data_IF_115027845377
#
_entry.id   IF_115027845377
#
_cell.length_a   1.000
_cell.length_b   1.000
_cell.length_c   1.000
_cell.angle_alpha   90.00
_cell.angle_beta   90.00
_cell.angle_gamma   90.00
#
_symmetry.space_group_name_H-M   'P 1'
#
loop_
_entity.id
_entity.type
_entity.pdbx_description
1 polymer ?
#
# COMPACT_ATOMS: atom_id res chain seq x y z
N UNK A 1 6.20 -11.15 5.90
CA UNK A 1 7.80 -10.90 5.16
C UNK A 1 7.36 -9.94 3.75
N UNK A 2 7.92 -9.15 3.44
CA UNK A 2 7.11 -8.41 2.21
C UNK A 2 8.32 -9.00 1.39
N UNK A 3 7.93 -8.42 0.05
CA UNK A 3 9.24 -8.69 -1.10
C UNK A 3 9.39 -6.71 -1.16
N UNK A 4 10.40 -7.29 -1.08
CA UNK A 4 11.56 -5.23 -1.12
C UNK A 4 12.09 -5.14 -2.38
N UNK A 5 11.29 -4.13 -3.50
CA UNK A 5 11.59 -4.04 -4.82
C UNK A 5 12.83 -2.46 -4.69
N UNK A 6 13.72 -2.37 -5.29
CA UNK A 6 14.86 -1.75 -5.09
C UNK A 6 14.86 -1.12 -6.56
N UNK A 7 14.36 -0.38 -6.96
CA UNK A 7 14.67 0.27 -8.71
C UNK A 7 16.52 0.62 -8.10
N UNK A 8 16.77 0.82 -9.40
CA UNK A 8 18.30 1.38 -10.06
C UNK A 8 18.47 2.78 -9.30
N UNK A 9 17.54 3.36 -9.41
CA UNK A 9 18.08 5.12 -8.91
C UNK A 9 18.41 5.09 -7.20
N UNK A 10 17.36 3.81 -6.52
CA UNK A 10 17.19 4.02 -4.97
C UNK A 10 18.64 3.68 -5.00
N UNK A 11 18.93 2.09 -5.57
CA UNK A 11 20.67 1.26 -5.30
C UNK A 11 21.58 2.47 -5.21
N UNK A 12 21.18 3.58 -5.99
CA UNK A 12 22.34 4.50 -6.44
C UNK A 12 22.50 5.40 -5.11
N UNK A 13 21.38 5.85 -4.46
CA UNK A 13 20.83 6.42 -2.82
C UNK A 13 21.63 5.73 -1.82
N UNK A 14 21.83 4.52 -2.04
CA UNK A 14 22.03 3.62 -0.76
C UNK A 14 23.56 3.28 -1.08
N UNK A 15 24.04 3.67 -1.84
CA UNK A 15 25.64 3.10 -2.91
C UNK A 15 26.19 4.46 -2.14
N UNK A 16 25.97 5.82 -2.06
CA UNK A 16 26.42 6.97 -1.84
C UNK A 16 26.52 6.84 -0.23
N UNK A 17 24.60 6.17 0.33
CA UNK A 17 25.29 6.70 1.93
C UNK A 17 26.17 5.54 2.71
N UNK A 18 26.13 4.28 2.17
CA UNK A 18 27.25 3.44 2.15
C UNK A 18 28.67 4.07 2.03
N UNK A 19 29.27 4.55 0.36
CA UNK A 19 30.38 5.11 0.55
C UNK A 19 30.65 6.30 1.15
N UNK A 20 29.39 7.06 1.59
CA UNK A 20 29.44 8.17 2.61
C UNK A 20 30.28 7.68 3.78
N UNK A 21 29.37 6.16 4.74
CA UNK A 21 29.95 5.82 5.58
C UNK A 21 31.60 5.58 5.54
N UNK A 22 31.81 5.07 4.24
CA UNK A 22 33.26 4.36 4.34
C UNK A 22 34.28 5.63 4.62
N UNK A 23 33.98 6.84 3.49
CA UNK A 23 35.06 7.72 3.23
C UNK A 23 34.86 8.82 4.70
N UNK A 24 33.56 8.70 5.37
CA UNK A 24 33.52 9.78 6.67
C UNK A 24 32.59 8.97 7.82
N UNK A 25 33.48 7.88 8.43
CA UNK A 25 32.24 6.96 9.33
C UNK A 25 31.99 7.55 10.22
N UNK A 26 32.29 8.66 10.72
CA UNK A 26 32.20 9.64 12.09
C UNK A 26 31.20 10.83 11.92
N UNK A 27 30.56 10.99 10.56
CA UNK A 27 29.53 11.95 10.38
C UNK A 27 28.77 10.65 9.70
N UNK A 28 28.86 9.60 9.15
CA UNK A 28 27.43 9.07 8.43
C UNK A 28 27.27 7.47 8.64
N UNK A 29 28.17 6.60 9.51
CA UNK A 29 28.16 5.59 9.96
C UNK A 29 26.80 5.23 10.32
N UNK A 30 26.13 6.41 11.57
CA UNK A 30 24.94 6.12 12.13
C UNK A 30 24.02 6.05 11.31
N UNK A 31 23.93 7.06 9.86
CA UNK A 31 22.85 7.37 8.95
C UNK A 31 22.78 6.18 8.44
N UNK A 32 24.00 5.38 7.81
CA UNK A 32 24.02 4.07 6.85
C UNK A 32 23.27 2.78 8.19
N UNK A 33 23.31 2.23 9.34
CA UNK A 33 22.83 1.92 10.56
C UNK A 33 21.32 1.99 9.75
N UNK A 34 21.09 2.99 10.47
CA UNK A 34 19.67 3.27 10.46
C UNK A 34 18.81 3.10 9.66
N UNK A 35 19.24 3.93 8.02
CA UNK A 35 18.81 3.20 6.66
C UNK A 35 18.52 1.63 6.37
N UNK A 36 19.63 1.07 6.98
CA UNK A 36 19.48 -0.57 6.71
C UNK A 36 18.27 -1.15 7.51
N UNK A 37 18.68 -0.48 9.03
CA UNK A 37 17.63 -0.87 9.99
C UNK A 37 15.97 -0.73 9.56
N UNK A 38 15.74 0.59 9.03
CA UNK A 38 14.76 1.20 8.29
C UNK A 38 14.04 -0.29 7.20
N UNK A 39 15.50 -0.58 6.36
CA UNK A 39 14.92 -1.36 5.18
C UNK A 39 14.31 -2.74 5.51
N UNK A 40 15.46 -3.19 6.81
CA UNK A 40 15.26 -4.79 6.99
C UNK A 40 13.87 -4.82 7.83
N UNK A 41 13.42 -3.73 8.42
CA UNK A 41 12.24 -3.28 9.44
C UNK A 41 10.99 -3.23 7.85
N UNK A 42 11.08 -2.99 7.04
CA UNK A 42 9.73 -2.84 5.97
C UNK A 42 10.15 -3.88 5.32
N UNK A 43 11.23 -4.22 5.02
CA UNK A 43 11.24 -5.98 4.56
C UNK A 43 10.30 -7.27 5.64
N UNK A 44 10.77 -7.36 6.79
CA UNK A 44 9.95 -8.33 7.61
C UNK A 44 8.49 -7.88 7.84
N UNK A 45 8.36 -6.44 7.73
CA UNK A 45 6.77 -5.50 8.23
C UNK A 45 6.87 -5.55 9.56
N UNK A 46 7.74 -5.11 10.39
CA UNK A 46 8.02 -4.52 11.42
C UNK A 46 8.18 -3.17 11.40
N UNK A 47 8.50 -2.55 10.46
CA UNK A 47 8.29 -1.11 9.77
C UNK A 47 7.33 -1.26 9.05
N UNK A 48 6.46 0.49 9.16
CA UNK A 48 5.26 0.56 8.61
C UNK A 48 5.03 2.29 7.50
N UNK A 49 6.30 2.81 8.01
CA UNK A 49 6.72 4.31 7.86
C UNK A 49 6.09 5.17 8.61
N UNK A 50 5.86 6.53 8.88
CA UNK A 50 5.90 7.18 9.94
C UNK A 50 4.20 8.09 9.60
N UNK A 51 4.15 8.52 8.23
CA UNK A 51 2.85 8.52 7.61
C UNK A 51 2.92 8.51 6.63
N UNK A 52 1.31 8.60 5.91
CA UNK A 52 1.59 8.34 4.56
C UNK A 52 1.42 9.93 3.81
N UNK A 53 2.23 10.24 2.44
CA UNK A 53 1.82 11.35 1.81
C UNK A 53 0.41 11.58 1.09
N UNK A 54 0.70 12.83 0.71
CA UNK A 54 -0.51 13.49 0.06
C UNK A 54 -0.50 13.78 -1.10
N UNK A 55 -1.57 14.81 -1.97
CA UNK A 55 -1.47 16.31 -3.17
C UNK A 55 -1.32 17.03 -2.24
N UNK A 56 -0.38 18.07 -2.73
CA UNK A 56 -0.41 19.21 -2.32
C UNK A 56 0.45 20.11 -3.80
N UNK A 57 -0.29 20.82 -4.75
CA UNK A 57 0.40 21.51 -5.57
C UNK A 57 1.45 22.42 -5.48
N UNK A 58 2.20 21.80 -6.59
CA UNK A 58 3.73 22.17 -6.41
C UNK A 58 4.27 21.26 -5.94
N UNK A 59 4.32 20.01 -5.27
CA UNK A 59 4.65 18.46 -4.36
C UNK A 59 4.19 17.36 -5.10
N UNK A 60 3.31 17.75 -5.89
CA UNK A 60 2.61 16.97 -6.88
C UNK A 60 1.66 15.58 -5.79
N UNK A 61 1.20 14.41 -6.80
CA UNK A 61 0.38 13.80 -5.92
C UNK A 61 1.25 12.54 -5.68
N UNK A 62 1.13 12.35 -4.32
CA UNK A 62 2.10 11.49 -3.63
C UNK A 62 1.22 10.10 -2.71
N UNK A 63 -0.21 10.17 -2.98
CA UNK A 63 -1.21 9.76 -1.84
C UNK A 63 -1.25 8.02 -1.87
N UNK A 64 -0.58 7.28 -2.86
CA UNK A 64 0.00 6.05 -2.60
C UNK A 64 1.38 5.95 -2.11
N UNK A 65 2.10 6.86 -1.77
CA UNK A 65 3.05 6.96 -1.04
C UNK A 65 3.19 6.72 0.36
N UNK A 66 4.38 6.62 0.99
CA UNK A 66 4.59 6.68 2.55
C UNK A 66 5.97 7.01 2.93
N UNK A 67 6.08 7.56 3.97
CA UNK A 67 7.76 8.53 3.98
C UNK A 67 8.19 7.78 5.67
N UNK A 68 8.70 7.38 5.66
CA UNK A 68 10.04 7.29 6.93
C UNK A 68 11.08 8.53 7.52
N UNK A 69 11.14 8.38 8.53
CA UNK A 69 11.91 9.69 9.25
C UNK A 69 13.29 8.92 9.90
N UNK A 70 14.37 9.75 8.88
CA UNK A 70 15.88 8.90 9.49
C UNK A 70 16.45 10.12 9.85
N UNK A 71 17.32 9.63 10.79
CA UNK A 71 18.21 10.56 11.58
C UNK A 71 19.73 10.07 11.49
N UNK A 72 20.38 11.11 10.82
CA UNK A 72 21.81 11.24 10.55
C UNK A 72 22.60 10.98 11.76
N UNK A 73 21.97 11.77 12.71
CA UNK A 73 22.70 12.04 14.11
C UNK A 73 21.43 11.54 15.29
N UNK A 74 21.98 10.51 16.69
CA UNK A 74 20.86 10.45 17.69
C UNK A 74 20.55 11.73 18.11
N UNK A 75 21.61 12.76 18.35
CA UNK A 75 21.17 14.45 18.92
C UNK A 75 20.27 14.96 18.02
N UNK A 76 20.18 14.79 16.60
CA UNK A 76 19.30 15.47 15.92
C UNK A 76 17.78 15.25 15.17
N UNK A 77 16.92 16.32 15.43
CA UNK A 77 16.25 15.82 14.48
C UNK A 77 16.32 15.39 13.21
N UNK A 78 15.48 14.23 12.73
CA UNK A 78 15.24 13.59 11.49
C UNK A 78 15.62 14.74 10.44
N UNK A 79 16.15 13.77 9.85
CA UNK A 79 17.23 15.42 8.90
C UNK A 79 16.84 14.34 7.34
N UNK A 80 17.33 13.39 7.06
CA UNK A 80 16.91 12.18 6.13
C UNK A 80 15.01 11.89 5.95
N UNK A 81 15.15 11.75 5.26
CA UNK A 81 13.42 10.66 4.69
C UNK A 81 14.35 9.55 3.83
N UNK A 82 13.35 8.53 3.66
CA UNK A 82 12.88 7.17 3.20
C UNK A 82 11.43 7.31 2.57
N UNK A 83 11.29 7.24 1.30
CA UNK A 83 10.06 7.53 0.95
C UNK A 83 9.68 5.74 0.07
N UNK A 84 8.62 5.33 0.41
CA UNK A 84 8.43 3.93 -0.12
C UNK A 84 6.91 3.76 -0.91
N UNK A 85 6.37 3.19 -1.27
CA UNK A 85 5.06 2.75 -1.70
C UNK A 85 4.45 1.13 -1.42
N UNK A 86 3.51 0.80 -0.99
CA UNK A 86 2.76 -0.49 -0.96
C UNK A 86 2.30 -0.99 -2.10
N UNK A 87 2.26 -2.15 -2.81
CA UNK A 87 2.45 -2.56 -4.09
C UNK A 87 2.01 -3.80 -3.94
N UNK A 88 0.77 -4.73 -4.53
CA UNK A 88 0.05 -5.94 -4.66
C UNK A 88 1.29 -7.01 -4.93
N UNK A 89 0.96 -8.30 -4.37
CA UNK A 89 2.17 -9.20 -4.68
C UNK A 89 2.25 -9.13 -6.29
N UNK A 90 3.28 -9.42 -7.41
CA UNK A 90 3.38 -9.75 -8.37
C UNK A 90 2.48 -10.79 -8.94
N UNK A 91 1.94 -11.85 -8.32
CA UNK A 91 1.36 -13.51 -8.26
C UNK A 91 0.16 -13.60 -7.20
N UNK A 92 -0.77 -14.01 -8.25
CA UNK A 92 -1.61 -14.43 -6.43
C UNK A 92 -1.71 -15.65 -5.39
N UNK A 93 -1.33 -15.42 -4.38
CA UNK A 93 -0.86 -15.60 -3.15
C UNK A 93 0.44 -15.58 -2.75
N UNK A 94 1.27 -14.87 -3.47
CA UNK A 94 2.77 -14.10 -3.23
C UNK A 94 2.90 -13.19 -2.12
N UNK A 95 4.30 -12.55 -1.91
CA UNK A 95 4.05 -11.64 -0.98
C UNK A 95 3.28 -10.57 -1.15
N UNK A 96 2.98 -9.42 -0.32
CA UNK A 96 3.10 -7.54 -0.29
C UNK A 96 3.91 -7.57 -0.55
N UNK A 97 4.15 -6.56 -2.14
CA UNK A 97 5.72 -6.11 -2.16
C UNK A 97 5.50 -4.45 -1.49
N UNK A 98 6.94 -3.90 -1.31
CA UNK A 98 6.91 -2.51 -1.40
C UNK A 98 7.94 -1.89 -2.20
N UNK A 99 7.80 -0.80 -2.50
CA UNK A 99 8.64 -0.49 -3.68
C UNK A 99 9.54 0.72 -3.08
N UNK A 100 10.63 0.66 -2.55
CA UNK A 100 11.48 2.32 -2.46
C UNK A 100 11.39 2.98 -3.43
N UNK A 101 11.20 4.05 -3.23
CA UNK A 101 11.67 5.29 -4.57
C UNK A 101 12.75 6.22 -4.25
N UNK A 102 13.15 6.32 -2.87
CA UNK A 102 14.14 7.65 -2.82
C UNK A 102 14.41 7.46 -1.25
N UNK A 103 15.65 7.63 -1.36
CA UNK A 103 16.47 7.85 0.66
C UNK A 103 17.71 9.14 0.02
N UNK A 104 16.73 10.50 0.81
CA UNK A 104 17.36 11.72 0.94
C UNK A 104 16.88 12.69 1.80
N UNK A 105 18.34 13.46 1.93
CA UNK A 105 18.06 14.52 2.98
C UNK A 105 16.77 15.46 2.83
N UNK A 106 16.15 15.72 4.11
CA UNK A 106 14.97 16.13 4.55
C UNK A 106 14.99 17.79 3.55
N UNK A 107 15.88 18.57 3.54
CA UNK A 107 15.70 19.95 3.05
C UNK A 107 17.28 19.83 2.11
N UNK A 108 17.23 21.14 1.88
CA UNK A 108 18.44 21.60 0.63
C UNK A 108 17.69 21.11 -0.31
N UNK A 109 18.44 22.21 -1.76
CA UNK A 109 18.15 21.73 -3.43
C UNK A 109 17.90 20.24 -3.56
N UNK A 110 16.80 19.74 -4.73
CA UNK A 110 16.70 18.32 -4.77
C UNK A 110 15.94 17.92 -3.62
N UNK A 111 14.85 18.36 -2.97
CA UNK A 111 14.27 17.82 -1.99
C UNK A 111 13.70 16.78 -2.20
N UNK A 112 13.22 15.72 -1.60
CA UNK A 112 13.03 14.48 -1.37
C UNK A 112 11.59 14.53 -2.56
N UNK A 113 10.94 15.58 -2.31
CA UNK A 113 9.22 15.43 -3.28
C UNK A 113 9.51 15.51 -4.56
N UNK A 114 10.88 16.26 -5.27
CA UNK A 114 11.15 16.17 -6.37
C UNK A 114 12.03 15.18 -7.06
N UNK A 115 12.28 14.70 -6.40
CA UNK A 115 13.29 12.91 -6.60
C UNK A 115 11.76 11.76 -6.68
N UNK A 116 11.48 12.22 -5.81
CA UNK A 116 10.19 11.45 -6.29
C UNK A 116 9.13 11.66 -6.92
N UNK A 117 8.58 12.55 -7.41
CA UNK A 117 7.84 12.98 -8.95
C UNK A 117 8.42 12.53 -9.77
N UNK A 118 9.67 12.99 -10.00
CA UNK A 118 10.64 12.48 -10.85
C UNK A 118 10.79 11.18 -11.22
N UNK A 119 11.19 10.57 -10.33
CA UNK A 119 11.54 8.98 -10.28
C UNK A 119 9.81 8.22 -10.81
N UNK A 120 8.92 8.57 -10.21
CA UNK A 120 7.36 8.15 -10.83
C UNK A 120 7.07 8.93 -12.31
N UNK A 121 7.72 9.61 -12.62
CA UNK A 121 7.10 10.60 -13.79
C UNK A 121 5.86 10.70 -13.57
N UNK A 122 5.84 11.85 -12.29
CA UNK A 122 4.73 12.76 -11.66
C UNK A 122 5.24 14.05 -12.09
N UNK A 123 4.36 15.34 -12.69
CA UNK A 123 3.71 16.25 -12.80
C UNK A 123 3.44 16.92 -11.20
N UNK A 124 3.99 17.61 -10.97
CA UNK A 124 3.75 18.88 -9.37
C UNK A 124 2.84 19.49 -9.11
N UNK A 125 1.76 19.41 -10.05
CA UNK A 125 0.69 20.38 -10.09
C UNK A 125 -0.28 19.27 -10.12
N UNK A 126 -0.25 18.15 -11.14
CA UNK A 126 -1.82 16.98 -11.69
C UNK A 126 -1.86 16.07 -10.29
N UNK A 127 -3.11 15.94 -10.38
CA UNK A 127 -3.75 15.09 -9.41
C UNK A 127 -3.40 13.41 -11.07
N UNK A 128 -2.81 12.67 -10.10
CA UNK A 128 -2.73 10.96 -10.56
C UNK A 128 -3.98 10.47 -10.92
N UNK A 129 -4.13 10.37 -11.93
CA UNK A 129 -5.30 9.15 -12.27
C UNK A 129 -6.11 8.28 -11.42
N UNK A 130 -6.42 7.74 -11.18
CA UNK A 130 -6.61 6.67 -9.66
C UNK A 130 -6.51 6.27 -8.32
N UNK A 131 -5.52 7.78 -8.34
CA UNK A 131 -5.14 8.00 -6.61
C UNK A 131 -6.20 8.75 -5.50
N UNK A 132 -6.84 8.62 -6.40
CA UNK A 132 -8.08 9.42 -5.80
C UNK A 132 -8.59 8.01 -4.35
N UNK A 133 -8.53 6.70 -4.71
CA UNK A 133 -8.72 5.80 -4.09
C UNK A 133 -8.52 5.85 -2.40
N UNK A 134 -7.12 6.58 -2.46
CA UNK A 134 -6.37 6.98 -1.21
C UNK A 134 -6.89 8.40 -0.43
N UNK A 135 -7.89 8.73 -1.33
CA UNK A 135 -8.83 9.75 -0.46
C UNK A 135 -7.71 11.35 -0.60
N UNK A 136 -8.26 12.04 -0.13
CA UNK A 136 -7.80 13.62 -0.24
C UNK A 136 -6.98 14.05 0.99
N UNK A 137 -6.09 13.77 1.23
CA UNK A 137 -5.42 14.11 2.85
C UNK A 137 -5.08 15.47 2.62
N UNK A 138 -5.60 15.92 2.97
CA UNK A 138 -4.87 17.71 3.99
C UNK A 138 -3.79 17.20 4.54
N UNK A 139 -2.74 18.19 3.70
CA UNK A 139 -1.04 18.45 4.23
C UNK A 139 -1.49 19.26 6.24
N UNK A 140 -1.01 18.91 6.84
CA UNK A 140 -0.51 19.21 7.95
C UNK A 140 -1.25 18.76 9.84
N UNK A 141 -2.58 17.60 9.42
CA UNK A 141 -3.18 16.97 10.31
C UNK A 141 -2.59 15.81 10.43
N UNK A 142 -1.36 15.86 11.34
CA UNK A 142 -0.57 14.51 12.11
C UNK A 142 -1.45 14.34 12.67
N UNK A 143 -2.82 13.34 13.21
CA UNK A 143 -3.21 12.61 14.22
C UNK A 143 -2.37 12.31 15.16
N UNK A 144 -2.84 11.58 16.03
CA UNK A 144 -1.98 11.29 17.18
C UNK A 144 -1.43 9.34 16.55
N UNK A 145 -0.62 8.99 17.49
CA UNK A 145 -0.05 7.78 16.55
C UNK A 145 -1.00 6.81 16.21
N UNK A 146 -1.60 6.58 17.26
CA UNK A 146 -2.83 5.47 16.98
C UNK A 146 -3.98 6.04 15.20
N UNK A 147 -4.19 7.02 15.39
CA UNK A 147 -4.47 7.70 13.66
C UNK A 147 -3.64 7.74 12.46
N UNK A 148 -2.38 7.58 12.95
CA UNK A 148 -1.78 7.24 11.89
C UNK A 148 -1.66 6.36 11.37
N UNK A 149 -1.03 5.12 12.53
CA UNK A 149 -1.23 3.79 12.34
C UNK A 149 -2.50 3.68 11.69
N UNK A 150 -3.62 3.61 11.92
CA UNK A 150 -4.96 3.59 11.29
C UNK A 150 -4.86 3.53 9.41
N UNK A 151 -4.23 4.92 9.90
CA UNK A 151 -4.40 5.46 8.23
C UNK A 151 -3.27 4.49 7.48
N UNK A 152 -1.84 4.03 7.90
CA UNK A 152 -1.12 3.67 7.08
C UNK A 152 -1.61 1.91 6.63
N UNK A 153 -2.96 1.45 7.90
CA UNK A 153 -2.94 -0.07 7.73
C UNK A 153 -4.11 0.01 6.43
N UNK A 154 -4.92 1.11 6.64
CA UNK A 154 -6.29 1.37 5.52
C UNK A 154 -5.42 1.86 4.20
N UNK A 155 -4.34 2.47 3.94
CA UNK A 155 -3.83 2.44 2.97
C UNK A 155 -3.14 1.39 2.38
N UNK A 156 -2.33 0.49 3.10
CA UNK A 156 -1.92 -0.75 2.79
C UNK A 156 -2.95 -1.52 2.42
N UNK A 157 -4.07 -1.96 3.07
CA UNK A 157 -5.27 -2.63 2.34
C UNK A 157 -5.57 -2.09 0.92
N UNK A 158 -5.40 -0.80 0.91
CA UNK A 158 -6.38 -0.53 -0.61
C UNK A 158 -5.17 -0.84 -1.41
N UNK A 159 -3.91 -0.57 -1.14
CA UNK A 159 -3.26 -0.77 -2.17
C UNK A 159 -2.82 -2.57 -2.39
N UNK A 160 -3.00 -3.08 -1.61
CA UNK A 160 -2.98 -4.59 -1.74
C UNK A 160 -4.25 -4.69 -2.26
N UNK A 161 -5.62 -4.58 -1.98
CA UNK A 161 -6.75 -4.94 -2.80
C UNK A 161 -7.18 -4.44 -4.11
N UNK A 162 -6.63 -3.43 -4.33
CA UNK A 162 -6.67 -2.80 -5.85
C UNK A 162 -5.89 -2.90 -6.97
N UNK A 163 -5.35 -4.20 -6.74
CA UNK A 163 -5.01 -5.48 -7.94
C UNK A 163 -5.95 -6.16 -7.84
N UNK A 164 -6.93 -5.84 -8.47
CA UNK A 164 -7.82 -7.36 -8.98
C UNK A 164 -8.77 -7.05 -7.82
N UNK A 165 -8.94 -6.43 -6.65
CA UNK A 165 -10.97 -6.69 -6.13
C UNK A 165 -12.14 -6.09 -7.58
N UNK A 166 -12.37 -6.83 -8.20
CA UNK A 166 -13.94 -6.78 -8.74
C UNK A 166 -14.13 -7.72 -7.95
N UNK A 167 -15.46 -7.64 -7.29
CA UNK A 167 -16.40 -9.06 -6.72
C UNK A 167 -16.73 -9.74 -7.81
N UNK A 168 -16.83 -10.80 -7.87
CA UNK A 168 -17.20 -11.85 -9.30
C UNK A 168 -18.87 -11.74 -9.50
N UNK A 169 -18.92 -11.74 -10.61
CA UNK A 169 -20.43 -11.21 -11.04
C UNK A 169 -21.49 -12.25 -10.75
N UNK A 170 -20.67 -13.01 -9.75
CA UNK A 170 -21.88 -13.71 -9.04
C UNK A 170 -21.97 -13.81 -7.45
N UNK A 171 -20.91 -12.93 -6.85
CA UNK A 171 -21.16 -12.88 -5.57
C UNK A 171 -22.28 -11.71 -5.07
N UNK A 172 -23.18 -12.19 -4.27
CA UNK A 172 -23.64 -11.39 -3.62
C UNK A 172 -23.30 -11.01 -1.87
N UNK A 173 -23.67 -9.42 -2.35
CA UNK A 173 -22.88 -9.10 -0.52
C UNK A 173 -23.15 -9.82 0.68
N UNK A 174 -22.24 -10.00 1.33
CA UNK A 174 -22.84 -10.96 2.60
C UNK A 174 -23.73 -9.52 3.52
N UNK A 175 -24.50 -9.39 2.96
CA UNK A 175 -25.40 -8.58 4.60
C UNK A 175 -25.73 -9.59 5.93
N UNK A 176 -25.89 -8.71 6.59
CA UNK A 176 -25.94 -9.61 7.87
C UNK A 176 -27.45 -10.06 8.18
N UNK A 177 -27.40 -12.13 8.38
CA UNK A 177 -28.45 -12.12 8.92
C UNK A 177 -28.07 -13.85 8.92
N UNK A 178 -27.87 -14.09 10.50
CA UNK A 178 -28.40 -15.10 10.86
C UNK A 178 -27.43 -16.38 10.88
N UNK A 179 -25.85 -16.74 11.62
CA UNK A 179 -25.78 -17.92 11.79
C UNK A 179 -25.58 -18.00 13.05
N UNK A 180 -27.14 -19.15 13.23
CA UNK A 180 -26.71 -20.34 14.91
C UNK A 180 -28.56 -19.65 15.18
N UNK A 181 -29.08 -20.86 14.82
CA UNK A 181 -30.17 -21.02 15.92
C UNK A 181 -30.68 -23.22 14.73
N UNK A 182 -29.74 -23.64 15.39
CA UNK A 182 -30.33 -25.42 15.79
C UNK A 182 -31.54 -25.40 16.07
N UNK A 183 -32.61 -25.88 15.21
CA UNK A 183 -33.81 -26.76 15.99
C UNK A 183 -34.11 -27.79 14.88
N UNK A 184 -34.09 -28.98 14.73
CA UNK A 184 -34.61 -30.32 16.13
C UNK A 184 -36.18 -30.24 15.54
N UNK A 185 -36.42 -31.05 14.56
CA UNK A 185 -37.75 -32.06 15.08
C UNK A 185 -38.81 -31.57 14.35
N UNK A 186 -39.52 -32.50 13.80
CA UNK A 186 -40.69 -32.46 13.08
C UNK A 186 -40.93 -33.21 11.12
N UNK A 187 -40.88 -34.02 10.87
CA UNK A 187 -41.92 -35.25 10.66
C UNK A 187 -43.18 -34.73 9.36
N UNK A 188 -43.14 -35.55 8.58
CA UNK A 188 -44.56 -35.61 7.39
C UNK A 188 -43.80 -34.91 6.24
N UNK A 189 -43.85 -36.07 5.30
CA UNK A 189 -44.30 -37.04 4.69
C UNK A 189 -45.56 -36.30 3.82
N UNK A 190 -44.95 -36.77 2.24
CA UNK A 190 -46.60 -36.97 1.04
C UNK A 190 -45.50 -36.64 -0.02
N UNK A 191 -45.21 -37.83 -0.69
CA UNK A 191 -45.42 -37.87 -2.44
C UNK A 191 -47.08 -38.00 -2.32
N UNK A 192 -47.51 -37.43 -3.72
CA UNK A 192 -47.44 -38.19 -4.68
C UNK A 192 -46.93 -37.64 -6.44
N UNK A 193 -46.18 -38.74 -6.63
CA UNK A 193 -46.69 -39.51 -8.06
C UNK A 193 -47.54 -38.97 -8.99
N UNK A 194 -46.81 -38.29 -10.47
CA UNK A 194 -47.27 -39.27 -11.64
C UNK A 194 -48.34 -37.94 -12.27
N UNK A 195 -48.04 -38.01 -13.62
CA UNK A 195 -48.03 -38.46 -14.82
C UNK A 195 -47.90 -37.98 -16.03
N UNK A 196 -46.64 -38.88 -17.04
CA UNK A 196 -46.66 -38.75 -18.36
C UNK A 196 -47.67 -37.64 -19.31
N UNK A 197 -45.96 -37.13 -20.12
CA UNK A 197 -46.14 -37.07 -21.87
C UNK A 197 -46.70 -37.83 -22.70
N UNK A 198 -47.24 -37.52 -24.08
CA UNK A 198 -46.70 -36.92 -25.05
C UNK A 198 -46.88 -35.37 -25.56
N UNK A 199 -46.36 -34.35 -26.74
CA UNK A 199 -46.59 -33.86 -27.80
C UNK A 199 -47.22 -34.65 -29.09
N UNK A 200 -47.71 -33.92 -30.19
CA UNK A 200 -47.28 -32.84 -31.10
C UNK A 200 -48.30 -31.68 -32.09
N UNK A 201 -47.43 -31.17 -32.49
CA UNK A 201 -47.43 -30.66 -33.87
C UNK A 201 -48.42 -29.52 -34.69
N UNK A 202 -47.92 -28.27 -35.18
CA UNK A 202 -48.45 -28.01 -36.17
C UNK A 202 -48.08 -27.03 -36.94
N UNK A 203 -47.63 -26.64 -38.24
CA UNK A 203 -47.19 -25.37 -38.74
C UNK A 203 -48.41 -25.05 -39.98
N UNK A 204 -47.68 -24.49 -40.79
CA UNK A 204 -48.64 -23.32 -41.77
C UNK A 204 -49.35 -22.42 -41.09
N UNK A 205 -49.63 -20.89 -41.59
CA UNK A 205 -48.82 -20.35 -42.74
C UNK A 205 -48.19 -19.48 -42.53
#
# INVERSE_FOLDING_TARGET
MYELLRPPQVELDLLRIQRLAETDPANYVYLFLKVDREITGLQSGEANGYHALGYEPGKGDLRDSVTCYIQSDPHRRPDYRLVFREMPPECAGGPPRRELIAVRPRRGPGNIYEHVLARLHRHPDDLQPGLGVFGMRRSGRGGNELARQAELAAKRAIALAFAGQVPLSTSRPIGSAGVGLRAGLGRGGHRPQTTRSPRPGSRVV
#
